data_IF_883377389368
#
_entry.id   IF_883377389368
#
_cell.length_a   1.000
_cell.length_b   1.000
_cell.length_c   1.000
_cell.angle_alpha   90.00
_cell.angle_beta   90.00
_cell.angle_gamma   90.00
#
_symmetry.space_group_name_H-M   'P 1'
#
loop_
_entity.id
_entity.type
_entity.pdbx_description
1 polymer ?
#
# COMPACT_ATOMS: atom_id res chain seq x y z
N UNK A 1 -4.12 23.93 -30.94
CA UNK A 1 -3.72 22.45 -31.18
C UNK A 1 -4.07 22.20 -29.75
N UNK A 2 -4.56 22.48 -28.68
CA UNK A 2 -4.62 22.35 -27.47
C UNK A 2 -5.82 21.11 -27.36
N UNK A 3 -7.23 21.36 -28.05
CA UNK A 3 -8.67 20.71 -27.68
C UNK A 3 -8.26 19.14 -28.08
N UNK A 4 -7.47 18.51 -29.13
CA UNK A 4 -7.35 17.18 -29.62
C UNK A 4 -6.89 16.55 -28.03
N UNK A 5 -5.38 16.68 -27.91
CA UNK A 5 -4.96 16.27 -26.56
C UNK A 5 -5.44 16.39 -25.52
N UNK A 6 -6.62 16.87 -25.05
CA UNK A 6 -7.64 17.13 -23.59
C UNK A 6 -8.39 15.63 -24.16
N UNK A 7 -9.27 15.40 -25.14
CA UNK A 7 -10.18 14.10 -25.56
C UNK A 7 -9.01 12.94 -25.41
N UNK A 8 -8.22 13.02 -26.17
CA UNK A 8 -7.26 12.06 -26.09
C UNK A 8 -7.03 10.99 -24.44
N UNK A 9 -6.38 12.39 -23.93
CA UNK A 9 -6.02 12.04 -22.39
C UNK A 9 -7.49 12.21 -21.50
N UNK A 10 -8.43 12.47 -21.72
CA UNK A 10 -9.44 12.01 -21.31
C UNK A 10 -10.22 10.16 -21.63
N UNK A 11 -10.26 10.14 -23.05
CA UNK A 11 -10.43 9.12 -23.04
C UNK A 11 -9.27 7.84 -22.81
N UNK A 12 -8.18 8.01 -22.52
CA UNK A 12 -6.89 7.19 -21.98
C UNK A 12 -7.21 6.84 -20.68
N UNK A 13 -7.47 7.90 -20.08
CA UNK A 13 -7.78 7.75 -18.51
C UNK A 13 -8.43 6.43 -18.26
N UNK A 14 -9.63 6.18 -18.42
CA UNK A 14 -10.20 4.97 -18.25
C UNK A 14 -9.58 3.45 -18.37
N UNK A 15 -8.45 3.22 -19.53
CA UNK A 15 -7.94 2.34 -19.94
C UNK A 15 -7.04 2.00 -18.86
N UNK A 16 -5.92 3.43 -18.86
CA UNK A 16 -4.65 3.11 -17.57
C UNK A 16 -5.16 3.35 -16.12
N UNK A 17 -6.32 3.83 -16.25
CA UNK A 17 -6.87 3.68 -14.64
C UNK A 17 -7.14 1.66 -14.56
N UNK A 18 -8.39 1.42 -15.29
CA UNK A 18 -8.15 -0.31 -14.88
C UNK A 18 -6.83 -0.89 -15.27
N UNK A 19 -6.01 -0.42 -16.40
CA UNK A 19 -4.31 -1.17 -15.84
C UNK A 19 -3.72 -0.91 -15.33
N UNK A 20 -3.54 0.51 -13.90
CA UNK A 20 -2.87 0.07 -13.21
C UNK A 20 -3.03 -0.39 -11.85
N UNK A 21 -4.73 -0.82 -12.03
CA UNK A 21 -5.37 -1.06 -10.47
C UNK A 21 -4.81 -2.57 -10.76
N UNK A 22 -5.37 -3.00 -12.41
CA UNK A 22 -4.40 -4.39 -12.77
C UNK A 22 -3.36 -4.97 -12.02
N UNK A 23 -2.27 -3.99 -12.55
CA UNK A 23 -0.68 -4.53 -12.30
C UNK A 23 -0.66 -4.17 -10.52
N UNK A 24 -1.43 -3.19 -10.13
CA UNK A 24 -0.97 -2.70 -8.72
C UNK A 24 -1.60 -4.07 -7.56
N UNK A 25 -2.44 -4.80 -8.07
CA UNK A 25 -2.77 -6.36 -6.92
C UNK A 25 -2.48 -7.75 -8.13
N UNK A 26 -1.91 -7.43 -9.12
CA UNK A 26 -1.21 -8.77 -10.61
C UNK A 26 -0.01 -8.87 -9.51
N UNK A 27 0.98 -8.35 -8.91
CA UNK A 27 2.08 -8.35 -7.88
C UNK A 27 1.96 -9.23 -6.28
N UNK A 28 0.91 -9.12 -6.05
CA UNK A 28 0.37 -9.50 -4.94
C UNK A 28 -0.50 -11.13 -5.09
N UNK A 29 -0.64 -11.05 -6.29
CA UNK A 29 -1.68 -12.53 -6.63
C UNK A 29 -0.54 -13.05 -7.22
N UNK A 30 0.50 -12.80 -7.79
CA UNK A 30 1.97 -14.02 -7.91
C UNK A 30 2.20 -14.47 -6.57
N UNK A 31 2.57 -13.15 -5.34
CA UNK A 31 2.82 -13.82 -4.22
C UNK A 31 2.24 -14.69 -3.81
N UNK A 32 0.80 -14.41 -3.78
CA UNK A 32 0.03 -15.52 -2.82
C UNK A 32 -0.29 -16.74 -3.38
N UNK A 33 0.48 -16.74 -5.42
CA UNK A 33 0.44 -18.35 -5.99
C UNK A 33 1.75 -18.98 -5.47
N UNK A 34 2.82 -18.34 -5.00
CA UNK A 34 4.17 -18.60 -4.32
C UNK A 34 4.28 -19.79 -2.78
N UNK A 35 4.68 -20.56 -2.98
CA UNK A 35 5.44 -21.55 -1.84
C UNK A 35 5.88 -20.71 -0.32
N UNK A 36 5.73 -19.37 -0.81
CA UNK A 36 6.62 -18.86 0.69
C UNK A 36 5.28 -18.59 1.53
N UNK A 37 5.40 -18.85 2.83
CA UNK A 37 4.43 -19.21 3.95
C UNK A 37 3.73 -18.35 4.37
N UNK A 38 4.87 -16.88 4.30
CA UNK A 38 4.30 -15.70 4.58
C UNK A 38 3.90 -14.79 3.91
N UNK A 39 3.56 -14.91 2.79
CA UNK A 39 2.87 -14.47 1.52
C UNK A 39 0.95 -15.71 1.34
N UNK A 40 1.29 -16.77 1.28
CA UNK A 40 0.59 -17.37 0.95
C UNK A 40 -0.70 -17.49 2.58
N UNK A 41 -0.42 -17.16 3.21
CA UNK A 41 -0.88 -17.54 4.56
C UNK A 41 -2.03 -16.15 4.71
N UNK A 42 -1.83 -14.98 3.51
CA UNK A 42 -2.28 -13.89 3.86
C UNK A 42 -2.75 -12.92 2.33
N UNK A 43 -3.03 -13.93 1.47
CA UNK A 43 -3.16 -13.51 -0.07
C UNK A 43 -4.16 -12.43 -0.21
N UNK A 44 -5.33 -12.29 0.74
CA UNK A 44 -6.31 -11.31 0.37
C UNK A 44 -5.81 -9.83 1.30
N UNK A 45 -5.08 -9.53 2.38
CA UNK A 45 -4.59 -8.63 2.92
C UNK A 45 -3.22 -8.14 2.22
N UNK A 46 -2.55 -8.80 1.26
CA UNK A 46 -1.39 -8.64 1.11
C UNK A 46 -1.79 -7.12 -0.50
N UNK A 47 -3.23 -8.51 -1.32
CA UNK A 47 -3.54 -7.76 -2.51
C UNK A 47 -4.03 -6.31 -1.99
N UNK A 48 -4.54 -6.53 -0.79
CA UNK A 48 -5.38 -4.82 -0.17
C UNK A 48 -3.94 -4.00 -0.02
N UNK A 49 -3.42 -4.43 0.42
CA UNK A 49 -2.25 -3.75 1.16
C UNK A 49 -1.13 -2.86 -0.06
N UNK A 50 -0.99 -4.05 -0.83
CA UNK A 50 -0.56 -3.04 -2.51
C UNK A 50 -0.94 -2.51 -3.38
N UNK A 51 -2.46 -2.51 -3.21
CA UNK A 51 -3.21 -1.58 -3.79
C UNK A 51 -3.65 -0.34 -3.03
N UNK A 52 -3.92 -0.43 -1.88
CA UNK A 52 -4.02 0.24 -1.11
C UNK A 52 -2.42 1.74 -0.99
N UNK A 53 -1.46 0.45 -0.75
CA UNK A 53 -0.05 1.67 -0.87
C UNK A 53 -0.31 2.15 -2.51
N UNK A 54 -0.61 1.55 -3.06
CA UNK A 54 -0.26 1.89 -4.55
C UNK A 54 -1.22 3.45 -4.89
N UNK A 55 -2.33 3.25 -4.29
CA UNK A 55 -3.45 4.21 -4.39
C UNK A 55 -2.76 5.60 -3.64
N UNK A 56 -2.10 5.56 -2.57
CA UNK A 56 -1.94 6.31 -1.33
C UNK A 56 -0.46 7.29 -2.27
N UNK A 57 0.48 6.34 -2.69
CA UNK A 57 1.59 7.11 -3.79
C UNK A 57 1.28 7.29 -4.70
N UNK A 58 0.42 7.08 -5.59
CA UNK A 58 -0.22 7.90 -6.61
C UNK A 58 -0.75 9.32 -6.26
N UNK A 59 -2.12 9.20 -4.96
CA UNK A 59 -2.31 10.40 -4.51
C UNK A 59 -1.39 11.63 -4.06
N UNK A 60 -0.30 10.84 -3.05
CA UNK A 60 0.94 11.92 -2.58
C UNK A 60 1.73 12.57 -3.48
N UNK A 61 1.85 11.72 -4.69
CA UNK A 61 2.89 12.17 -5.82
C UNK A 61 2.09 13.31 -6.32
N UNK A 62 0.87 13.36 -6.77
CA UNK A 62 -0.04 14.14 -7.93
C UNK A 62 -0.19 15.55 -7.00
N UNK A 63 0.00 15.40 -5.21
CA UNK A 63 -0.47 16.39 -4.28
C UNK A 63 0.67 17.26 -4.48
N UNK A 64 1.92 16.50 -4.30
CA UNK A 64 3.13 17.79 -4.14
C UNK A 64 3.42 18.41 -5.42
N UNK A 65 2.84 18.17 -7.13
CA UNK A 65 2.64 18.85 -7.60
C UNK A 65 1.46 19.60 -8.23
N UNK A 66 0.51 19.41 -7.21
CA UNK A 66 -0.76 20.41 -7.41
C UNK A 66 -0.56 22.15 -6.67
N UNK A 67 -1.23 23.13 -7.84
CA UNK A 67 -0.73 24.24 -7.70
C UNK A 67 -2.04 24.86 -6.75
N UNK A 68 -3.29 23.88 -7.45
CA UNK A 68 -5.08 24.36 -6.68
C UNK A 68 -5.35 23.92 -5.36
N UNK A 69 -5.77 24.51 -4.61
CA UNK A 69 -5.48 24.32 -3.16
C UNK A 69 -6.67 23.49 -2.77
N UNK A 70 -7.73 23.02 -3.76
CA UNK A 70 -9.61 22.17 -3.26
C UNK A 70 -8.43 21.42 -4.02
N UNK A 71 -8.46 20.67 -5.28
CA UNK A 71 -7.74 19.57 -5.49
C UNK A 71 -6.47 19.08 -4.45
N UNK A 72 -5.84 19.33 -3.94
CA UNK A 72 -4.11 19.10 -3.18
C UNK A 72 -5.25 18.99 -2.27
N UNK A 73 -6.58 19.25 -1.78
CA UNK A 73 -6.93 18.91 -0.28
C UNK A 73 -7.38 17.55 -0.64
N UNK A 74 -8.10 17.16 -2.01
CA UNK A 74 -8.55 15.99 -2.28
C UNK A 74 -7.83 14.68 -2.24
N UNK A 75 -6.76 15.29 -2.90
CA UNK A 75 -5.44 14.25 -3.31
C UNK A 75 -5.38 14.07 -2.03
N UNK A 76 -5.39 14.45 -0.94
CA UNK A 76 -4.35 14.23 0.52
C UNK A 76 -5.51 13.72 1.12
N UNK A 77 -6.52 13.84 0.86
CA UNK A 77 -8.07 13.11 1.39
C UNK A 77 -7.86 11.77 1.13
N UNK A 78 -7.51 11.60 -0.19
CA UNK A 78 -7.45 9.94 -1.26
C UNK A 78 -6.18 9.56 -0.71
N UNK A 79 -5.19 10.08 0.08
CA UNK A 79 -4.19 9.47 0.49
C UNK A 79 -4.21 8.92 2.18
N UNK A 80 -5.40 9.68 3.00
CA UNK A 80 -5.67 9.70 3.82
C UNK A 80 -6.36 8.10 3.94
N UNK A 81 -7.28 8.44 2.93
CA UNK A 81 -8.64 7.09 3.16
C UNK A 81 -7.61 5.60 2.53
N UNK A 82 -6.64 5.99 1.99
CA UNK A 82 -5.72 4.72 1.48
C UNK A 82 -4.62 4.10 2.04
N UNK A 83 -4.06 5.04 2.72
CA UNK A 83 -3.22 4.93 4.40
C UNK A 83 -3.86 3.94 5.29
N UNK A 84 -5.40 4.38 5.60
CA UNK A 84 -6.15 3.95 6.52
C UNK A 84 -6.74 2.20 6.39
N UNK A 85 -6.96 2.37 4.58
CA UNK A 85 -6.93 0.76 4.45
C UNK A 85 -6.04 0.15 4.31
N UNK A 86 -4.62 0.33 4.48
CA UNK A 86 -3.62 -0.51 4.44
C UNK A 86 -2.94 -0.65 5.57
N UNK A 87 -2.95 0.47 6.62
CA UNK A 87 -2.78 -0.15 8.11
C UNK A 87 -3.92 -1.25 8.67
N UNK A 88 -5.39 -1.23 8.00
CA UNK A 88 -6.15 -2.01 8.48
C UNK A 88 -5.76 -3.35 7.62
N UNK A 89 -5.31 -3.41 6.63
CA UNK A 89 -5.10 -4.90 6.06
C UNK A 89 -3.52 -5.19 7.01
N UNK A 90 -2.43 -4.28 6.91
CA UNK A 90 -1.56 -4.81 8.09
C UNK A 90 -1.84 -5.07 9.33
N UNK A 91 -2.52 -4.51 9.91
CA UNK A 91 -2.91 -5.06 11.55
C UNK A 91 -3.83 -6.27 11.24
N UNK A 92 -4.36 -6.79 10.02
CA UNK A 92 -5.49 -8.03 10.01
C UNK A 92 -4.21 -9.52 9.51
N UNK A 93 -3.37 -8.88 8.85
CA UNK A 93 -2.44 -9.67 8.37
C UNK A 93 -1.12 -10.27 9.36
N UNK A 94 -1.15 -9.04 10.11
CA UNK A 94 0.19 -9.67 11.53
C UNK A 94 -0.88 -10.41 12.46
N UNK A 95 -1.99 -10.14 12.69
CA UNK A 95 -3.14 -11.06 13.63
C UNK A 95 -3.14 -12.24 12.81
N UNK A 96 -3.12 -12.06 11.72
CA UNK A 96 -3.27 -13.88 11.25
C UNK A 96 -1.76 -14.27 11.14
N UNK A 97 -0.54 -13.75 10.81
CA UNK A 97 0.67 -14.44 10.73
C UNK A 97 0.75 -14.74 12.19
N UNK A 98 0.63 -14.29 13.36
CA UNK A 98 0.78 -14.35 14.86
C UNK A 98 0.00 -15.83 15.08
N UNK A 99 -1.40 -16.07 14.61
CA UNK A 99 -2.12 -17.16 15.13
C UNK A 99 -1.38 -18.32 14.27
N UNK A 100 -1.23 -18.43 12.81
CA UNK A 100 -0.04 -19.16 12.05
C UNK A 100 1.34 -19.48 12.67
N UNK A 101 1.82 -18.61 13.70
CA UNK A 101 3.08 -18.70 14.22
C UNK A 101 3.96 -18.34 13.55
N UNK A 102 3.56 -17.21 12.64
CA UNK A 102 4.63 -16.85 11.50
C UNK A 102 5.13 -15.57 12.28
N UNK A 103 6.23 -15.28 13.20
CA UNK A 103 6.96 -14.03 13.68
C UNK A 103 7.62 -13.31 12.61
N UNK A 104 6.93 -11.86 12.23
CA UNK A 104 7.54 -10.87 11.15
C UNK A 104 8.15 -9.70 12.53
N UNK A 105 9.46 -9.97 12.42
CA UNK A 105 9.99 -8.78 13.27
C UNK A 105 10.08 -7.70 12.59
N UNK A 106 9.34 -7.58 11.01
CA UNK A 106 9.25 -6.14 10.57
C UNK A 106 7.76 -4.76 10.66
N UNK A 107 7.02 -5.98 11.93
CA UNK A 107 5.67 -5.29 12.11
C UNK A 107 5.53 -4.09 12.15
N UNK A 108 6.48 -3.89 13.13
CA UNK A 108 6.70 -2.44 14.07
C UNK A 108 7.07 -1.44 13.49
N UNK A 109 7.86 -1.60 12.25
CA UNK A 109 8.40 -0.38 11.62
C UNK A 109 7.41 0.11 10.34
N UNK A 110 6.67 -1.65 9.74
CA UNK A 110 5.39 -1.05 8.65
C UNK A 110 4.75 -0.33 9.39
N UNK A 111 3.92 -0.46 10.49
CA UNK A 111 3.19 0.42 11.48
C UNK A 111 3.17 1.10 11.27
N UNK A 112 4.89 1.71 11.97
CA UNK A 112 4.95 3.53 11.73
C UNK A 112 5.47 4.00 10.96
N UNK A 113 6.11 3.31 9.69
CA UNK A 113 5.59 3.83 8.31
C UNK A 113 4.60 4.15 7.28
N UNK A 114 3.24 3.82 8.09
CA UNK A 114 1.90 3.76 7.48
C UNK A 114 1.09 5.05 8.20
N UNK A 115 1.33 5.19 9.96
CA UNK A 115 0.88 5.93 10.75
C UNK A 115 1.46 7.30 10.36
N UNK A 116 2.86 7.44 10.43
CA UNK A 116 3.52 8.53 10.25
C UNK A 116 3.06 9.33 9.00
N UNK A 117 3.07 9.46 7.72
CA UNK A 117 2.21 9.55 7.06
C UNK A 117 0.70 10.17 7.28
N UNK A 118 0.15 9.15 7.63
CA UNK A 118 -1.31 9.24 8.06
C UNK A 118 -1.65 10.34 8.89
N UNK A 119 -0.66 10.35 9.97
CA UNK A 119 -0.67 11.42 11.17
C UNK A 119 -0.44 12.84 10.23
N UNK A 120 0.96 12.99 9.27
CA UNK A 120 1.35 14.29 8.71
C UNK A 120 -0.06 15.24 7.93
N UNK A 121 -0.72 13.94 7.20
CA UNK A 121 -2.05 14.24 6.42
C UNK A 121 -3.02 14.77 7.29
N UNK A 122 -3.33 13.62 8.56
CA UNK A 122 -4.58 14.37 9.17
C UNK A 122 -3.98 15.81 10.04
N UNK A 123 -3.47 15.69 10.73
CA UNK A 123 -2.84 17.26 10.95
C UNK A 123 -2.81 17.86 9.89
N UNK A 124 -2.74 17.88 8.72
CA UNK A 124 -2.16 19.36 7.33
C UNK A 124 -4.06 19.00 7.65
N UNK A 125 -4.88 18.51 7.76
CA UNK A 125 -6.49 18.77 7.31
C UNK A 125 -7.01 19.64 8.60
N UNK A 126 -6.46 18.82 9.56
CA UNK A 126 -6.99 19.31 10.82
C UNK A 126 -7.08 21.24 10.65
N UNK A 127 -5.94 21.45 10.38
CA UNK A 127 -5.63 22.83 10.40
C UNK A 127 -6.68 23.82 9.44
N UNK A 128 -7.48 24.66 10.49
CA UNK A 128 -8.56 25.00 9.77
C UNK A 128 -8.20 26.35 8.97
N UNK A 129 -7.57 26.91 8.92
CA UNK A 129 -7.30 28.09 7.98
C UNK A 129 -5.84 28.28 6.78
N UNK A 130 -4.97 27.75 6.49
CA UNK A 130 -4.40 26.88 5.57
C UNK A 130 -3.82 25.68 5.63
N UNK A 131 -3.75 24.56 4.28
CA UNK A 131 -3.25 23.45 3.88
C UNK A 131 -1.89 23.52 4.41
N UNK A 132 -1.06 23.21 5.51
CA UNK A 132 0.48 23.49 5.32
C UNK A 132 0.93 22.63 4.32
N UNK A 133 1.14 23.06 3.37
CA UNK A 133 2.20 22.67 1.84
C UNK A 133 3.28 21.80 2.41
N UNK A 134 3.77 22.29 3.20
CA UNK A 134 4.92 21.46 4.13
C UNK A 134 4.53 20.22 4.61
N UNK A 135 3.69 20.10 5.21
CA UNK A 135 2.85 19.09 5.99
C UNK A 135 2.91 17.99 5.35
N UNK A 136 2.21 18.50 3.82
CA UNK A 136 1.41 17.98 2.84
C UNK A 136 2.59 17.31 1.97
N UNK A 137 3.68 18.16 1.62
CA UNK A 137 4.93 17.26 1.12
C UNK A 137 5.79 16.49 1.83
N UNK A 138 5.58 16.76 3.36
CA UNK A 138 6.29 15.98 4.07
C UNK A 138 5.34 14.56 4.29
N UNK A 139 4.33 14.67 3.91
CA UNK A 139 3.36 13.38 4.20
C UNK A 139 3.60 12.71 2.80
N UNK A 140 3.75 13.41 2.03
CA UNK A 140 3.65 12.79 0.63
C UNK A 140 5.10 12.15 0.63
N UNK A 141 5.91 12.73 0.74
CA UNK A 141 7.41 12.03 0.92
C UNK A 141 7.40 11.08 1.85
N UNK A 142 6.84 10.58 3.21
CA UNK A 142 6.69 9.59 3.90
C UNK A 142 6.30 8.40 3.47
N UNK A 143 5.07 8.78 2.69
CA UNK A 143 4.42 7.69 1.86
C UNK A 143 4.88 6.75 0.92
N UNK A 144 5.46 7.80 -0.26
CA UNK A 144 6.75 7.05 -1.03
C UNK A 144 8.01 6.80 -0.26
N UNK A 145 8.44 7.07 0.57
CA UNK A 145 9.08 6.28 1.35
C UNK A 145 8.82 4.85 2.42
N UNK A 146 7.67 4.85 2.86
CA UNK A 146 7.05 4.12 3.24
C UNK A 146 6.78 2.67 2.58
N UNK A 147 6.11 3.11 1.33
CA UNK A 147 5.55 2.20 0.26
C UNK A 147 7.06 1.55 -0.37
N UNK A 148 8.40 2.26 -0.47
CA UNK A 148 9.30 1.39 -1.19
C UNK A 148 9.61 0.91 0.26
N UNK A 149 9.82 1.03 1.56
CA UNK A 149 10.42 0.24 2.52
C UNK A 149 9.36 -1.05 2.81
N UNK A 150 7.94 -0.97 2.27
CA UNK A 150 6.99 -2.02 2.38
C UNK A 150 7.31 -3.17 1.74
N UNK A 151 7.85 -2.39 0.15
CA UNK A 151 8.21 -3.44 -0.99
C UNK A 151 8.98 -4.42 -0.17
N UNK A 152 10.70 -3.55 -0.24
CA UNK A 152 11.73 -4.48 0.23
C UNK A 152 11.39 -5.19 1.35
N UNK A 153 10.21 -4.61 2.56
CA UNK A 153 10.11 -5.64 3.88
C UNK A 153 9.50 -6.78 3.45
N UNK A 154 8.45 -6.95 2.44
CA UNK A 154 7.36 -7.83 1.70
C UNK A 154 8.43 -8.89 1.50
N UNK A 155 9.68 -8.59 0.68
CA UNK A 155 10.39 -9.59 0.04
C UNK A 155 11.36 -10.28 0.58
N UNK A 156 11.83 -9.21 2.07
CA UNK A 156 12.78 -10.35 3.14
C UNK A 156 11.92 -11.37 3.25
N UNK A 157 10.68 -10.75 4.12
CA UNK A 157 9.90 -11.65 4.74
C UNK A 157 9.67 -13.28 3.84
N UNK A 158 9.19 -12.74 2.82
CA UNK A 158 9.22 -14.02 2.13
C UNK A 158 10.71 -14.82 1.73
N UNK A 159 11.28 -14.31 1.49
CA UNK A 159 12.58 -14.96 1.53
C UNK A 159 13.06 -15.58 2.81
N UNK A 160 12.91 -14.77 3.99
CA UNK A 160 13.47 -15.98 5.25
C UNK A 160 12.24 -16.74 5.87
N UNK A 161 10.77 -16.49 5.47
CA UNK A 161 9.79 -17.56 5.54
C UNK A 161 10.12 -18.99 4.61
N UNK A 162 10.77 -18.89 3.32
CA UNK A 162 10.83 -19.57 2.79
C UNK A 162 12.67 -21.03 2.80
N UNK A 163 13.45 -19.63 3.79
CA UNK A 163 14.54 -20.43 4.28
C UNK A 163 14.18 -21.61 5.12
N UNK A 164 12.57 -21.38 6.24
CA UNK A 164 12.46 -22.14 7.09
C UNK A 164 11.64 -23.27 6.96
N UNK A 165 12.19 -24.61 6.52
CA UNK A 165 11.34 -25.82 5.96
C UNK A 165 10.29 -26.27 6.79
N UNK A 166 10.42 -26.54 7.77
CA UNK A 166 9.28 -26.63 8.86
C UNK A 166 7.85 -25.50 8.57
N UNK A 167 7.57 -24.78 8.27
CA UNK A 167 7.07 -24.01 7.82
C UNK A 167 6.98 -23.90 6.29
N UNK A 168 7.34 -24.43 5.55
CA UNK A 168 7.33 -24.30 4.20
C UNK A 168 6.53 -25.93 4.01
N UNK A 169 6.89 -26.81 4.51
CA UNK A 169 6.35 -28.14 4.76
C UNK A 169 4.78 -28.07 5.03
N UNK A 170 4.29 -27.94 6.06
CA UNK A 170 3.35 -26.88 6.60
C UNK A 170 1.78 -26.43 5.65
N UNK A 171 2.85 -25.75 4.70
CA UNK A 171 1.64 -25.21 3.61
C UNK A 171 1.92 -25.69 2.55
N UNK A 172 2.63 -26.88 2.26
CA UNK A 172 2.62 -27.67 0.97
C UNK A 172 1.69 -28.78 1.23
N UNK A 173 1.33 -28.84 2.25
CA UNK A 173 -0.17 -30.13 2.52
C UNK A 173 -1.56 -29.56 1.95
N UNK A 174 -1.88 -30.11 1.16
CA UNK A 174 -3.27 -30.16 0.79
C UNK A 174 -4.57 -29.57 1.42
N UNK A 175 -4.22 -29.79 2.98
CA UNK A 175 -5.21 -29.91 4.25
C UNK A 175 -4.92 -28.75 5.19
N UNK A 176 -4.05 -28.30 4.88
CA UNK A 176 -3.23 -26.81 5.21
C UNK A 176 -3.57 -25.38 4.42
N UNK A 177 -4.12 -25.51 3.36
CA UNK A 177 -4.04 -24.38 2.42
C UNK A 177 -5.15 -23.76 2.94
N UNK A 178 -4.91 -22.34 3.12
CA UNK A 178 -5.66 -20.99 3.23
C UNK A 178 -7.11 -20.77 2.52
N UNK A 179 -8.51 -21.49 2.83
CA UNK A 179 -9.49 -21.18 2.30
C UNK A 179 -10.04 -19.85 2.38
#
# INVERSE_FOLDING_TARGET
>A
MLGWSRGLASALQIPASLTCAGLSTYTASLFSATSSPAWASTPKALAVRFGAASVASAAAAMSMGEGHRQTGRDLDAIAVAALAVELAATLESDERQRRDGIHSEGSTAHIVGIALPLGLFLVSQLWPRRRSRTLSALGSLATLGASLTMRVSVMQEGDESAKRPEISMRFAQPGNLPH
#
